data_IF_735100897372
#
_entry.id   IF_735100897372
#
_cell.length_a   1.000
_cell.length_b   1.000
_cell.length_c   1.000
_cell.angle_alpha   90.00
_cell.angle_beta   90.00
_cell.angle_gamma   90.00
#
_symmetry.space_group_name_H-M   'P 1'
#
loop_
_entity.id
_entity.type
_entity.pdbx_description
1 polymer ?
#
# COMPACT_ATOMS: atom_id res chain seq x y z
N UNK A 1 -16.31 -35.12 7.07
CA UNK A 1 -16.12 -33.51 5.74
C UNK A 1 -14.61 -33.03 6.17
N UNK A 2 -13.36 -33.17 5.74
CA UNK A 2 -12.51 -32.54 5.65
C UNK A 2 -12.74 -31.11 5.33
N UNK A 3 -12.70 -30.04 6.37
CA UNK A 3 -12.18 -28.83 5.43
C UNK A 3 -10.73 -28.77 4.98
N UNK A 4 -10.56 -28.57 3.90
CA UNK A 4 -9.51 -27.96 3.26
C UNK A 4 -8.58 -26.82 3.66
N UNK A 5 -7.70 -27.34 4.25
CA UNK A 5 -6.73 -25.98 5.21
C UNK A 5 -6.57 -24.97 4.64
N UNK A 6 -7.13 -24.15 4.39
CA UNK A 6 -6.83 -22.98 3.52
C UNK A 6 -5.78 -22.71 4.10
N UNK A 7 -4.92 -22.32 3.34
CA UNK A 7 -3.19 -21.51 3.50
C UNK A 7 -3.49 -20.50 4.29
N UNK A 8 -3.58 -19.50 5.59
CA UNK A 8 -3.77 -18.36 6.01
C UNK A 8 -2.35 -17.72 5.55
N UNK A 9 -2.37 -16.70 4.32
CA UNK A 9 -1.49 -15.54 4.11
C UNK A 9 -0.78 -15.01 5.63
N UNK A 10 0.55 -14.81 5.57
CA UNK A 10 0.74 -13.92 6.81
C UNK A 10 1.49 -13.12 6.47
N UNK A 11 0.91 -11.63 6.92
CA UNK A 11 1.34 -10.21 6.47
C UNK A 11 2.50 -9.98 7.08
N UNK A 12 3.68 -9.14 6.56
CA UNK A 12 4.12 -8.33 7.66
C UNK A 12 3.72 -6.79 7.69
N UNK A 13 4.23 -6.28 9.06
CA UNK A 13 3.43 -4.65 9.19
C UNK A 13 5.03 -4.16 9.96
N UNK A 14 5.56 -3.52 9.25
CA UNK A 14 7.21 -2.75 9.33
C UNK A 14 6.68 -1.51 10.46
N UNK A 15 7.49 -1.52 11.92
CA UNK A 15 7.21 -0.76 12.51
C UNK A 15 8.66 0.41 12.56
N UNK A 16 8.59 1.53 12.79
CA UNK A 16 10.06 2.27 13.40
C UNK A 16 9.40 3.10 14.53
N UNK A 17 10.44 3.85 15.25
CA UNK A 17 10.73 4.66 16.07
C UNK A 17 9.77 5.96 15.09
N UNK A 18 8.53 6.38 15.80
CA UNK A 18 7.46 7.05 15.57
C UNK A 18 6.38 6.68 14.47
N UNK A 19 6.51 5.41 13.97
CA UNK A 19 5.43 5.03 13.56
C UNK A 19 3.97 5.11 14.24
N UNK A 20 2.66 5.35 13.49
CA UNK A 20 1.66 5.82 14.99
C UNK A 20 0.22 5.07 13.88
N UNK A 21 0.77 4.82 12.39
CA UNK A 21 -0.51 4.28 12.10
C UNK A 21 -0.61 2.16 11.34
N UNK A 22 0.72 1.58 12.38
CA UNK A 22 0.45 0.42 12.63
C UNK A 22 -0.44 -0.60 13.15
N UNK A 23 -1.11 0.19 14.12
CA UNK A 23 -2.23 -0.13 14.60
C UNK A 23 -3.41 -0.65 14.23
N UNK A 24 -3.41 0.46 13.48
CA UNK A 24 -4.59 0.63 12.74
C UNK A 24 -4.52 -0.14 11.32
N UNK A 25 -4.00 -0.50 11.19
CA UNK A 25 -3.01 -1.62 9.65
C UNK A 25 -3.54 -3.12 10.29
N UNK A 26 -3.12 -2.79 11.44
CA UNK A 26 -3.35 -4.20 12.68
C UNK A 26 -4.41 -4.58 12.62
N UNK A 27 -4.99 -3.80 13.22
CA UNK A 27 -6.77 -3.90 12.99
C UNK A 27 -7.86 -4.13 12.04
N UNK A 28 -7.54 -3.72 11.19
CA UNK A 28 -8.21 -3.38 9.74
C UNK A 28 -7.73 -5.27 9.72
N UNK A 29 -6.19 -5.73 9.62
CA UNK A 29 -6.23 -7.20 8.91
C UNK A 29 -6.64 -8.37 9.73
N UNK A 30 -6.08 -8.27 11.02
CA UNK A 30 -6.48 -9.04 12.18
C UNK A 30 -7.49 -9.51 12.46
N UNK A 31 -8.35 -7.99 12.82
CA UNK A 31 -10.10 -8.14 13.11
C UNK A 31 -10.93 -7.87 12.33
N UNK A 32 -10.89 -6.73 11.39
CA UNK A 32 -12.05 -6.93 10.52
C UNK A 32 -11.94 -8.09 9.30
N UNK A 33 -10.79 -8.06 8.35
CA UNK A 33 -10.41 -9.30 7.66
C UNK A 33 -10.09 -10.31 8.01
N UNK A 34 -9.48 -10.76 9.14
CA UNK A 34 -9.19 -12.17 9.91
C UNK A 34 -8.28 -12.83 9.25
N UNK A 35 -6.85 -11.55 8.99
CA UNK A 35 -5.96 -12.38 8.15
C UNK A 35 -5.19 -12.38 9.49
N UNK A 36 -3.65 -12.86 9.15
CA UNK A 36 -2.91 -13.20 9.59
C UNK A 36 -1.95 -12.03 9.81
N UNK A 37 -1.55 -10.83 10.35
CA UNK A 37 -0.60 -9.98 10.74
C UNK A 37 0.27 -9.77 11.92
N UNK A 38 1.47 -9.22 11.57
CA UNK A 38 2.66 -9.51 12.38
C UNK A 38 3.00 -7.91 12.79
N UNK A 39 3.58 -7.49 13.80
CA UNK A 39 4.70 -6.65 13.38
C UNK A 39 6.01 -6.62 13.46
N UNK A 40 6.65 -6.34 12.80
CA UNK A 40 8.08 -6.75 12.41
C UNK A 40 8.78 -5.46 12.86
N UNK A 41 9.86 -5.66 13.70
CA UNK A 41 10.29 -4.32 14.21
C UNK A 41 11.81 -3.93 13.06
N UNK A 42 11.98 -2.53 12.95
CA UNK A 42 13.08 -1.87 12.01
C UNK A 42 14.37 -2.83 11.88
N UNK A 43 14.87 -2.93 12.91
CA UNK A 43 16.39 -3.56 13.03
C UNK A 43 16.46 -4.89 12.35
N UNK A 44 15.06 -5.54 12.49
CA UNK A 44 15.05 -7.05 11.67
C UNK A 44 15.86 -7.07 10.59
N UNK A 45 17.26 -7.85 10.24
CA UNK A 45 17.69 -8.40 9.35
C UNK A 45 17.28 -9.42 8.06
N UNK A 46 16.78 -10.29 8.95
CA UNK A 46 15.86 -11.46 8.17
C UNK A 46 14.47 -11.65 8.33
N UNK A 47 13.95 -11.83 7.23
CA UNK A 47 12.19 -11.74 7.56
C UNK A 47 11.88 -12.86 6.40
N UNK A 48 11.75 -14.03 6.89
CA UNK A 48 11.25 -15.05 6.79
C UNK A 48 9.58 -15.69 6.67
N UNK A 49 9.14 -16.43 5.90
CA UNK A 49 7.09 -16.99 6.26
C UNK A 49 6.29 -15.69 6.15
N UNK A 50 6.48 -14.80 5.36
CA UNK A 50 5.48 -13.59 4.97
C UNK A 50 5.26 -13.62 3.62
N UNK A 51 4.38 -13.63 3.56
CA UNK A 51 3.93 -13.46 2.04
C UNK A 51 3.38 -12.04 1.06
N UNK A 52 3.14 -10.85 2.62
CA UNK A 52 3.38 -9.99 2.31
C UNK A 52 3.71 -8.77 3.14
N UNK A 53 3.87 -7.73 2.71
CA UNK A 53 4.73 -6.18 3.56
C UNK A 53 3.53 -5.19 3.19
N UNK A 54 3.33 -4.92 4.63
CA UNK A 54 3.06 -3.19 4.65
C UNK A 54 4.11 -2.36 5.23
N UNK A 55 4.07 -1.26 4.69
CA UNK A 55 4.67 0.04 5.10
C UNK A 55 3.29 0.70 6.00
N UNK A 56 3.30 0.92 7.30
CA UNK A 56 2.76 2.25 7.64
C UNK A 56 2.73 3.49 7.47
N UNK A 57 1.44 4.22 7.61
CA UNK A 57 2.00 5.56 7.61
C UNK A 57 2.65 6.01 9.60
N UNK A 58 2.80 7.20 9.37
CA UNK A 58 3.23 7.95 10.94
C UNK A 58 4.30 9.25 10.43
N UNK A 59 5.28 9.12 11.64
CA UNK A 59 6.46 10.09 11.37
C UNK A 59 7.56 9.60 11.81
N UNK A 60 8.05 8.22 11.01
CA UNK A 60 9.01 7.56 11.44
C UNK A 60 10.48 8.41 11.47
N UNK A 61 10.91 8.26 12.98
CA UNK A 61 12.13 9.01 13.33
C UNK A 61 12.27 10.70 13.71
N UNK A 62 10.32 10.56 13.63
CA UNK A 62 9.96 12.60 13.49
C UNK A 62 9.97 12.84 12.11
N UNK A 63 10.07 12.54 10.89
CA UNK A 63 10.43 13.27 9.78
C UNK A 63 11.64 13.85 10.05
N UNK A 64 12.84 13.64 10.61
CA UNK A 64 13.71 14.50 10.95
C UNK A 64 14.70 14.28 9.59
N UNK A 65 15.00 15.19 8.66
CA UNK A 65 16.02 15.46 7.73
C UNK A 65 14.65 15.62 6.28
N UNK A 66 14.37 14.09 6.37
CA UNK A 66 13.26 14.65 5.60
C UNK A 66 12.63 13.36 5.81
N UNK A 67 11.13 13.33 5.79
CA UNK A 67 10.17 11.81 5.70
C UNK A 67 10.18 11.09 4.98
N UNK A 68 10.68 10.01 5.92
CA UNK A 68 10.82 8.49 5.72
C UNK A 68 12.34 8.52 5.35
N UNK A 69 13.43 9.22 5.44
CA UNK A 69 14.73 8.90 4.59
C UNK A 69 15.74 8.21 5.75
N UNK A 70 15.64 8.23 7.14
CA UNK A 70 16.31 7.58 7.91
C UNK A 70 15.86 6.01 8.15
N UNK A 71 14.37 6.03 8.34
CA UNK A 71 13.94 4.60 7.79
C UNK A 71 14.30 3.78 6.79
N UNK A 72 14.20 4.52 5.84
CA UNK A 72 14.75 4.24 4.10
C UNK A 72 16.11 3.18 4.34
N UNK A 73 16.65 3.87 5.56
CA UNK A 73 18.19 3.27 5.67
C UNK A 73 18.14 2.18 6.82
N UNK A 74 17.16 1.41 7.10
CA UNK A 74 17.34 0.97 8.31
C UNK A 74 16.81 -0.84 7.83
N UNK A 75 17.57 -1.56 8.65
CA UNK A 75 17.46 -3.02 8.13
C UNK A 75 16.76 -4.00 7.72
N UNK A 76 15.63 -3.28 8.17
CA UNK A 76 14.50 -4.09 7.17
C UNK A 76 14.21 -3.78 5.72
N UNK A 77 14.55 -2.47 5.53
CA UNK A 77 14.38 -2.15 3.62
C UNK A 77 15.34 -3.09 3.19
N UNK A 78 16.32 -3.52 3.67
CA UNK A 78 16.77 -4.67 2.79
C UNK A 78 16.19 -6.02 2.32
N UNK A 79 15.57 -6.43 3.18
CA UNK A 79 14.49 -7.45 3.43
C UNK A 79 13.22 -6.67 2.71
N UNK A 80 12.60 -5.78 2.86
CA UNK A 80 11.55 -5.46 2.07
C UNK A 80 12.38 -5.43 0.65
N UNK A 81 13.44 -4.63 0.32
CA UNK A 81 14.06 -4.67 -1.06
C UNK A 81 13.95 -6.33 -1.80
N UNK A 82 14.93 -6.98 -1.24
CA UNK A 82 14.57 -8.30 -1.28
C UNK A 82 13.11 -9.15 -1.10
N UNK A 83 12.35 -9.18 -1.09
CA UNK A 83 10.83 -9.35 -1.18
C UNK A 83 10.00 -8.80 -2.44
N UNK A 84 9.86 -7.29 -2.53
CA UNK A 84 9.96 -6.92 -3.90
C UNK A 84 10.89 -7.46 -5.00
N UNK A 85 11.80 -7.76 -5.38
CA UNK A 85 12.31 -8.41 -5.92
C UNK A 85 11.71 -9.83 -6.21
N UNK A 86 11.90 -10.77 -4.93
CA UNK A 86 10.80 -12.00 -5.34
C UNK A 86 9.18 -11.75 -5.50
N UNK A 87 8.86 -10.63 -6.05
CA UNK A 87 7.42 -10.87 -6.60
C UNK A 87 6.38 -10.58 -5.31
N UNK A 88 7.14 -10.37 -4.22
CA UNK A 88 5.71 -10.38 -2.99
C UNK A 88 5.41 -9.21 -2.77
N UNK A 89 3.77 -8.88 -2.86
CA UNK A 89 3.08 -7.33 -2.44
C UNK A 89 3.37 -7.10 -1.39
N UNK A 90 4.17 -5.52 -1.88
CA UNK A 90 4.27 -4.64 -0.47
C UNK A 90 3.86 -3.25 -1.02
N UNK A 91 3.23 -2.66 0.24
CA UNK A 91 2.42 -1.99 0.30
C UNK A 91 2.95 -0.59 1.39
N UNK A 92 3.09 0.50 0.82
CA UNK A 92 3.64 1.80 1.52
C UNK A 92 2.12 3.26 1.84
N UNK A 93 1.93 2.90 3.15
CA UNK A 93 0.90 4.00 2.92
C UNK A 93 1.07 5.22 3.28
N UNK A 94 1.19 7.03 3.00
CA UNK A 94 1.59 7.79 3.71
C UNK A 94 3.29 7.93 4.00
N UNK A 95 3.70 7.80 5.27
CA UNK A 95 4.95 8.12 5.70
C UNK A 95 5.63 6.68 4.91
N UNK A 96 4.88 5.67 4.92
CA UNK A 96 5.54 3.90 3.88
C UNK A 96 5.65 4.22 2.71
N UNK A 97 4.96 5.24 1.42
CA UNK A 97 4.98 5.54 0.55
C UNK A 97 6.73 6.31 0.74
N UNK A 98 6.45 7.74 1.74
CA UNK A 98 7.90 8.01 1.31
C UNK A 98 9.13 7.30 1.71
N UNK A 99 9.00 6.24 2.71
CA UNK A 99 10.13 4.90 2.70
C UNK A 99 10.19 4.66 1.53
N UNK A 100 9.53 4.15 0.66
CA UNK A 100 9.62 3.45 -0.71
C UNK A 100 10.10 4.24 -1.56
N UNK A 101 9.57 5.41 -1.69
CA UNK A 101 10.63 6.36 -2.72
C UNK A 101 11.89 6.46 -2.06
N UNK A 102 12.34 7.07 -0.53
CA UNK A 102 13.75 6.91 -0.11
C UNK A 102 14.39 5.63 -0.20
N UNK A 103 13.89 4.52 -0.09
CA UNK A 103 14.62 3.47 -0.56
C UNK A 103 14.98 3.09 -2.05
N UNK A 104 14.36 4.18 -3.25
CA UNK A 104 14.61 4.00 -4.28
C UNK A 104 13.91 2.22 -4.79
N UNK A 105 12.46 2.11 -3.95
CA UNK A 105 11.72 0.92 -4.39
C UNK A 105 10.76 1.73 -5.75
N UNK A 106 10.49 2.90 -5.50
CA UNK A 106 9.13 3.40 -6.50
C UNK A 106 9.99 4.62 -6.62
N UNK A 107 10.35 5.44 -8.00
CA UNK A 107 10.44 6.49 -8.64
C UNK A 107 9.80 8.09 -8.08
N UNK A 108 10.35 8.96 -8.38
CA UNK A 108 10.10 10.38 -8.13
C UNK A 108 10.47 10.56 -6.95
N UNK A 109 9.99 12.03 -6.16
CA UNK A 109 9.98 12.05 -4.78
C UNK A 109 8.47 12.71 -4.28
N UNK A 110 8.70 13.13 -2.95
CA UNK A 110 7.53 13.06 -1.64
C UNK A 110 8.47 14.73 -1.61
N UNK A 111 7.45 15.81 -1.70
CA UNK A 111 8.18 17.19 -1.37
C UNK A 111 6.50 17.56 -0.37
N UNK A 112 6.75 19.01 0.18
CA UNK A 112 6.18 19.60 1.16
C UNK A 112 4.79 20.03 0.41
N UNK A 113 3.49 19.68 0.96
CA UNK A 113 2.43 20.03 0.00
C UNK A 113 2.86 21.74 -0.30
N UNK A 114 1.75 21.88 -1.44
CA UNK A 114 1.36 23.19 -1.83
C UNK A 114 1.62 24.46 -1.41
N UNK A 115 0.54 23.80 0.15
CA UNK A 115 -0.25 24.79 0.96
C UNK A 115 1.26 25.21 2.47
N UNK A 116 2.03 24.83 1.99
CA UNK A 116 3.27 24.70 3.22
C UNK A 116 2.94 23.93 4.33
N UNK A 117 1.85 23.26 4.38
CA UNK A 117 1.07 23.01 5.86
C UNK A 117 0.97 21.99 5.85
N UNK A 118 0.00 21.18 7.11
CA UNK A 118 -0.11 19.97 7.36
C UNK A 118 -1.77 19.77 6.61
N UNK A 119 -2.23 18.97 5.66
CA UNK A 119 -3.37 18.70 5.13
C UNK A 119 -4.19 17.31 6.11
N UNK A 120 -5.03 17.55 7.28
CA UNK A 120 -6.20 15.97 7.21
C UNK A 120 -7.45 16.77 7.12
N UNK A 121 -7.65 15.76 6.30
CA UNK A 121 -8.79 15.82 5.82
C UNK A 121 -9.60 14.53 4.96
N UNK A 122 -10.45 14.14 4.50
CA UNK A 122 -11.09 13.19 3.46
C UNK A 122 -10.98 14.09 1.81
N UNK A 123 -10.85 13.19 1.33
CA UNK A 123 -10.44 13.73 0.08
C UNK A 123 -10.97 12.62 -1.06
N UNK A 124 -11.29 12.62 -2.44
CA UNK A 124 -11.72 11.44 -3.15
C UNK A 124 -10.54 10.94 -4.12
N UNK A 125 -10.72 9.79 -4.22
CA UNK A 125 -9.30 9.38 -4.78
C UNK A 125 -10.04 8.26 -6.06
N UNK A 126 -9.50 8.44 -7.32
CA UNK A 126 -9.96 7.74 -8.83
C UNK A 126 -8.72 6.74 -8.75
N UNK A 127 -9.33 5.51 -8.85
CA UNK A 127 -8.80 3.93 -9.53
C UNK A 127 -8.17 4.40 -11.13
N UNK A 128 -6.90 4.48 -11.40
CA UNK A 128 -6.15 4.00 -12.60
C UNK A 128 -6.05 2.92 -13.13
N UNK A 129 -5.31 2.24 -12.48
CA UNK A 129 -4.77 0.91 -12.41
C UNK A 129 -5.58 0.13 -11.54
N UNK A 130 -6.05 -0.99 -11.92
CA UNK A 130 -6.78 -1.95 -10.99
C UNK A 130 -6.21 -3.48 -11.05
N UNK A 131 -4.98 -3.76 -11.80
CA UNK A 131 -4.17 -4.37 -11.74
C UNK A 131 -3.04 -4.70 -11.12
N UNK A 132 -3.18 -4.21 -10.24
CA UNK A 132 -2.15 -4.45 -8.65
C UNK A 132 -2.60 -5.22 -7.72
N UNK A 133 -2.01 -6.01 -6.92
CA UNK A 133 -2.29 -6.76 -5.33
C UNK A 133 -3.38 -6.39 -4.56
N UNK A 134 -3.17 -4.96 -5.08
CA UNK A 134 -3.63 -3.87 -3.98
C UNK A 134 -4.96 -3.07 -4.31
N UNK A 135 -5.61 -3.30 -5.63
CA UNK A 135 -6.36 -2.26 -6.63
C UNK A 135 -7.45 -3.47 -7.48
N UNK A 136 -7.21 -5.13 -7.21
CA UNK A 136 -7.76 -5.60 -8.37
C UNK A 136 -9.40 -5.87 -8.03
N UNK A 137 -9.31 -5.65 -6.89
CA UNK A 137 -11.00 -5.79 -6.61
C UNK A 137 -11.57 -4.21 -6.79
N UNK A 138 -11.26 -3.31 -7.58
CA UNK A 138 -11.49 -2.11 -8.13
C UNK A 138 -12.31 -2.58 -9.68
N UNK A 139 -13.00 -1.46 -10.37
CA UNK A 139 -13.42 -1.28 -11.27
C UNK A 139 -12.02 -0.08 -11.65
N UNK A 140 -11.57 -0.11 -12.75
CA UNK A 140 -10.98 0.96 -13.35
C UNK A 140 -12.25 2.59 -13.37
N UNK A 141 -11.32 3.79 -12.90
CA UNK A 141 -12.13 4.92 -12.43
C UNK A 141 -13.11 5.24 -11.57
N UNK A 142 -12.72 4.06 -10.66
CA UNK A 142 -13.68 3.87 -9.43
C UNK A 142 -13.71 4.57 -8.76
N UNK A 143 -14.44 5.54 -7.59
CA UNK A 143 -14.23 6.61 -7.08
C UNK A 143 -13.98 6.51 -5.73
N UNK A 144 -13.10 6.53 -4.61
CA UNK A 144 -13.03 5.93 -3.32
C UNK A 144 -12.82 7.56 -2.46
N UNK A 145 -14.19 7.59 -1.52
CA UNK A 145 -13.38 8.61 -0.29
C UNK A 145 -12.55 7.91 0.74
N UNK A 146 -11.47 8.82 1.13
CA UNK A 146 -10.67 8.55 1.72
C UNK A 146 -9.91 9.76 2.34
N UNK A 147 -9.54 9.22 3.94
CA UNK A 147 -9.15 10.40 4.42
C UNK A 147 -7.07 10.14 4.15
N UNK A 148 -6.48 11.92 4.16
CA UNK A 148 -5.29 11.79 4.08
C UNK A 148 -4.65 13.00 5.27
N UNK A 149 -3.79 12.39 5.49
CA UNK A 149 -3.07 13.35 6.86
C UNK A 149 -1.67 13.37 6.53
N UNK A 150 -0.96 14.51 5.90
CA UNK A 150 0.31 14.45 6.01
C UNK A 150 0.79 16.19 5.56
N UNK A 151 2.09 16.43 5.82
CA UNK A 151 2.62 17.95 5.35
C UNK A 151 3.52 17.72 4.51
N UNK A 152 4.52 16.35 4.19
CA UNK A 152 4.71 16.18 2.51
C UNK A 152 4.15 14.99 1.39
N UNK A 153 3.06 15.84 1.05
CA UNK A 153 2.46 14.48 0.80
C UNK A 153 2.48 14.59 -1.01
N UNK A 154 2.59 16.33 -1.65
CA UNK A 154 3.31 16.31 -2.86
C UNK A 154 4.27 15.52 -3.63
N UNK A 155 3.22 14.66 -4.48
CA UNK A 155 4.38 13.64 -5.50
C UNK A 155 5.08 14.70 -6.82
N UNK A 156 6.41 14.29 -7.06
CA UNK A 156 6.78 15.62 -7.86
C UNK A 156 7.64 14.35 -9.05
N UNK A 157 7.78 14.38 -9.79
CA UNK A 157 8.82 13.76 -10.97
C UNK A 157 9.09 14.92 -12.38
N UNK A 158 10.17 14.15 -12.99
CA UNK A 158 10.32 15.31 -14.11
C UNK A 158 9.35 14.55 -15.47
N UNK A 159 9.67 15.38 -16.37
CA UNK A 159 8.62 15.11 -17.59
C UNK A 159 9.23 13.76 -18.40
N UNK A 160 10.02 13.18 -18.44
CA UNK A 160 10.22 11.80 -18.95
C UNK A 160 9.91 10.59 -17.98
N UNK A 161 9.93 10.89 -16.57
CA UNK A 161 9.76 10.02 -15.49
C UNK A 161 8.08 9.96 -15.53
N UNK A 162 6.73 11.07 -15.75
CA UNK A 162 5.92 11.18 -15.56
C UNK A 162 5.37 10.58 -16.83
N UNK A 163 5.81 10.69 -18.25
CA UNK A 163 5.62 9.87 -19.47
C UNK A 163 6.33 8.25 -19.11
N UNK A 164 6.95 8.06 -18.64
CA UNK A 164 7.13 6.04 -18.13
C UNK A 164 6.16 5.98 -17.65
N UNK A 165 5.73 6.54 -16.25
CA UNK A 165 4.81 6.31 -15.55
C UNK A 165 2.72 6.07 -16.12
N UNK A 166 3.24 6.68 -16.70
CA UNK A 166 1.55 6.42 -17.61
C UNK A 166 1.64 5.75 -18.48
N UNK A 167 2.96 5.19 -19.83
CA UNK A 167 3.32 4.52 -20.93
C UNK A 167 3.25 2.69 -19.98
N UNK A 168 3.57 3.03 -18.54
CA UNK A 168 3.72 1.42 -18.09
C UNK A 168 2.74 1.17 -16.89
N UNK A 169 1.22 2.10 -16.88
CA UNK A 169 0.83 1.93 -16.41
C UNK A 169 1.17 2.11 -14.81
N UNK A 170 2.07 2.93 -14.50
CA UNK A 170 2.32 2.71 -13.02
C UNK A 170 1.49 3.27 -12.31
N UNK A 171 0.73 4.36 -12.82
CA UNK A 171 0.08 5.88 -11.90
C UNK A 171 -1.34 4.65 -11.28
N UNK A 172 -1.48 4.49 -10.39
CA UNK A 172 -2.46 3.84 -9.72
C UNK A 172 -3.74 4.25 -9.20
N UNK A 173 -3.42 5.67 -8.48
CA UNK A 173 -4.39 6.43 -7.93
C UNK A 173 -4.23 7.90 -8.27
N UNK A 174 -5.20 8.77 -8.72
CA UNK A 174 -5.10 10.15 -8.73
C UNK A 174 -6.08 10.71 -7.72
N UNK A 175 -5.89 11.55 -7.17
CA UNK A 175 -6.96 12.43 -6.72
C UNK A 175 -7.83 13.07 -7.76
N UNK A 176 -8.94 13.16 -7.09
CA UNK A 176 -10.47 13.27 -8.33
C UNK A 176 -11.14 14.32 -7.99
N UNK A 177 -11.14 15.75 -8.72
CA UNK A 177 -11.79 16.86 -8.81
C UNK A 177 -11.26 17.93 -7.44
N UNK A 178 -10.17 17.37 -6.85
CA UNK A 178 -9.40 18.22 -5.76
C UNK A 178 -8.05 17.82 -6.09
N UNK A 179 -7.38 18.61 -5.68
CA UNK A 179 -5.48 19.14 -5.86
C UNK A 179 -5.73 19.43 -4.34
N UNK A 180 -5.30 18.18 -3.18
CA UNK A 180 -5.10 18.50 -1.44
C UNK A 180 -3.43 19.08 -1.60
N UNK A 181 -2.63 18.86 -2.46
CA UNK A 181 -1.27 18.89 -1.88
C UNK A 181 -0.59 18.92 -3.05
N UNK A 182 -0.21 19.20 -4.42
CA UNK A 182 0.11 20.40 -5.65
C UNK A 182 0.68 18.88 -6.08
N UNK A 183 0.32 17.76 -6.11
CA UNK A 183 0.99 16.31 -6.60
C UNK A 183 1.01 16.71 -8.31
N UNK A 184 1.90 16.58 -9.07
CA UNK A 184 1.86 16.45 -10.24
C UNK A 184 1.14 15.85 -11.04
N UNK A 185 0.21 15.67 -11.61
CA UNK A 185 -0.34 15.20 -12.46
C UNK A 185 -1.88 14.27 -11.47
N UNK A 186 -2.00 15.08 -10.36
CA UNK A 186 -3.02 14.59 -9.00
C UNK A 186 -2.27 13.21 -8.65
N UNK A 187 -1.00 13.03 -8.87
CA UNK A 187 -0.89 11.58 -8.67
C UNK A 187 -1.24 11.33 -6.90
N UNK A 188 -1.75 10.31 -6.24
CA UNK A 188 -2.04 10.38 -5.23
C UNK A 188 -1.48 8.69 -4.65
N UNK A 189 -1.16 7.75 -5.54
CA UNK A 189 -0.23 6.64 -5.78
C UNK A 189 -0.06 5.89 -7.03
N UNK A 190 1.04 5.23 -6.32
CA UNK A 190 2.16 4.54 -8.13
C UNK A 190 2.28 3.44 -7.38
N UNK A 191 2.63 2.56 -8.77
CA UNK A 191 3.44 1.15 -7.99
C UNK A 191 4.69 0.86 -8.72
N UNK A 192 5.83 0.12 -8.66
CA UNK A 192 6.76 -0.17 -9.71
C UNK A 192 6.49 -1.36 -10.82
N UNK A 193 7.50 -1.17 -11.75
CA UNK A 193 7.24 -1.69 -13.27
C UNK A 193 6.53 -2.91 -13.24
N UNK A 194 6.67 -3.74 -12.63
CA UNK A 194 6.42 -4.97 -11.74
C UNK A 194 5.04 -4.84 -11.00
N UNK A 195 4.55 -3.59 -10.58
CA UNK A 195 3.04 -3.40 -10.04
C UNK A 195 3.33 -4.58 -8.71
N UNK A 196 4.02 -4.95 -8.04
CA UNK A 196 4.02 -5.61 -6.68
C UNK A 196 4.01 -4.89 -5.66
N UNK A 197 4.92 -3.28 -5.50
CA UNK A 197 5.12 -2.41 -5.04
C UNK A 197 4.78 -1.47 -5.18
N UNK A 198 3.54 -0.94 -4.17
CA UNK A 198 2.56 0.22 -4.41
C UNK A 198 2.99 1.39 -2.92
N UNK A 199 2.81 2.78 -3.61
CA UNK A 199 2.65 3.44 -2.71
C UNK A 199 1.53 4.30 -3.06
N UNK A 200 1.13 4.98 -1.38
CA UNK A 200 0.11 5.26 -1.46
C UNK A 200 0.31 6.68 -0.49
N UNK A 201 -0.29 8.30 -0.92
CA UNK A 201 -0.92 9.09 0.40
C UNK A 201 -2.11 9.04 1.35
N UNK A 202 -2.94 8.44 0.47
CA UNK A 202 -4.55 8.35 1.15
C UNK A 202 -4.32 7.14 2.58
N UNK A 203 -4.81 7.05 3.37
CA UNK A 203 -5.14 6.07 4.91
C UNK A 203 -6.19 5.15 4.42
N UNK A 204 -5.86 4.08 3.43
CA UNK A 204 -7.07 3.03 3.71
C UNK A 204 -7.80 2.18 4.93
N UNK A 205 -6.73 2.53 5.53
CA UNK A 205 -6.88 1.74 7.40
C UNK A 205 -8.07 2.79 7.93
N UNK A 206 -7.81 3.62 7.83
CA UNK A 206 -8.50 5.10 8.02
C UNK A 206 -9.96 4.98 7.75
N UNK A 207 -10.22 4.59 6.78
CA UNK A 207 -11.71 4.24 5.89
C UNK A 207 -12.22 3.01 5.37
N UNK A 208 -11.69 1.69 6.41
CA UNK A 208 -12.14 0.75 6.39
C UNK A 208 -13.29 0.03 7.24
N UNK A 209 -14.27 0.74 7.86
CA UNK A 209 -15.36 0.66 8.38
C UNK A 209 -16.18 1.49 8.50
N UNK A 210 -17.89 1.62 8.39
CA UNK A 210 -18.68 2.00 8.08
C UNK A 210 -18.82 3.15 9.59
N UNK A 211 -18.40 2.70 10.56
CA UNK A 211 -17.98 4.08 11.70
C UNK A 211 -17.43 5.31 11.49
N UNK A 212 -16.20 4.93 10.47
CA UNK A 212 -15.15 5.79 10.47
C UNK A 212 -15.43 6.54 9.33
N UNK A 213 -16.76 6.51 8.34
CA UNK A 213 -17.30 7.30 7.21
C UNK A 213 -18.20 8.40 7.95
N UNK A 214 -18.19 9.70 7.18
CA UNK A 214 -18.53 10.73 7.81
C UNK A 214 -20.49 10.63 7.16
N UNK A 215 -20.52 9.92 6.22
CA UNK A 215 -22.19 9.45 6.14
C UNK A 215 -22.60 8.28 6.33
N UNK A 216 -21.57 7.12 6.95
CA UNK A 216 -22.40 5.76 7.34
C UNK A 216 -22.24 5.25 5.85
N UNK A 217 -22.00 5.66 4.51
CA UNK A 217 -21.23 5.14 3.61
C UNK A 217 -20.18 3.85 3.48
N UNK A 218 -20.08 3.15 2.42
CA UNK A 218 -19.65 2.14 2.64
C UNK A 218 -18.09 2.80 1.62
N UNK A 219 -17.19 3.53 1.78
CA UNK A 219 -15.95 3.97 1.31
C UNK A 219 -15.40 2.97 0.39
N UNK A 220 -15.42 1.75 0.57
CA UNK A 220 -14.67 0.71 -0.03
C UNK A 220 -13.54 0.69 -0.24
N UNK A 221 -12.65 1.86 0.84
CA UNK A 221 -11.42 1.98 1.06
C UNK A 221 -10.68 0.62 1.66
N UNK A 222 -11.51 -0.51 2.38
CA UNK A 222 -10.93 -1.50 2.68
C UNK A 222 -10.48 -2.43 1.23
N UNK A 223 -10.71 -2.05 0.50
CA UNK A 223 -11.03 -3.02 -0.58
C UNK A 223 -9.76 -2.70 -1.24
N UNK A 224 -8.77 -2.15 -0.55
CA UNK A 224 -7.27 -2.06 -0.69
C UNK A 224 -6.63 -2.82 -0.49
N UNK A 225 -7.04 -3.74 1.01
CA UNK A 225 -6.66 -5.29 1.33
C UNK A 225 -6.97 -5.75 1.04
N UNK A 226 -8.39 -6.39 0.87
CA UNK A 226 -9.09 -7.03 0.20
C UNK A 226 -8.69 -8.03 -1.05
N UNK A 227 -8.31 -6.61 -1.67
CA UNK A 227 -7.63 -7.18 -3.19
C UNK A 227 -6.06 -8.00 -2.90
N UNK A 228 -5.33 -7.82 -1.60
CA UNK A 228 -4.69 -8.77 -1.78
C UNK A 228 -5.06 -10.32 -1.13
N UNK A 229 -5.77 -10.22 -0.60
CA UNK A 229 -6.54 -11.69 -0.66
C UNK A 229 -6.69 -12.09 -1.95
N UNK A 230 -7.73 -11.43 -2.58
CA UNK A 230 -8.28 -12.22 -3.93
C UNK A 230 -7.13 -12.40 -4.86
N UNK A 231 -5.55 -11.57 -4.50
CA UNK A 231 -4.35 -11.50 -5.23
C UNK A 231 -3.79 -12.99 -5.05
N UNK A 232 -3.80 -13.17 -4.04
CA UNK A 232 -3.04 -14.92 -3.44
C UNK A 232 -4.09 -16.06 -3.99
N UNK A 233 -5.21 -15.90 -3.81
CA UNK A 233 -6.68 -16.51 -3.70
C UNK A 233 -6.42 -17.03 -5.25
N UNK A 234 -5.97 -16.40 -6.23
CA UNK A 234 -6.12 -16.32 -7.48
C UNK A 234 -4.57 -17.15 -7.82
N UNK A 235 -3.68 -16.62 -6.85
CA UNK A 235 -2.50 -18.07 -7.20
C UNK A 235 -2.26 -18.96 -6.69
N UNK A 236 -3.06 -19.49 -6.09
CA UNK A 236 -3.27 -21.00 -5.67
C UNK A 236 -3.87 -21.63 -6.56
N UNK A 237 -3.06 -23.06 -7.06
CA UNK A 237 -4.03 -23.42 -7.94
C UNK A 237 -4.86 -24.53 -7.35
N UNK A 238 -5.91 -24.54 -7.71
CA UNK A 238 -7.20 -25.17 -7.08
C UNK A 238 -6.86 -26.46 -7.03
N UNK A 239 -6.63 -26.92 -6.02
CA UNK A 239 -6.50 -28.31 -5.18
C UNK A 239 -7.58 -29.45 -6.31
N UNK A 240 -8.46 -29.11 -6.96
CA UNK A 240 -9.56 -29.98 -7.82
C UNK A 240 -9.13 -30.42 -8.75
N UNK A 241 -7.82 -29.34 -9.98
CA UNK A 241 -7.20 -29.99 -10.92
C UNK A 241 -6.31 -31.15 -10.96
N UNK A 242 -5.99 -31.98 -9.99
CA UNK A 242 -4.91 -32.59 -9.67
C UNK A 242 -5.61 -34.03 -9.37
N UNK A 243 -6.60 -34.36 -9.81
CA UNK A 243 -7.66 -35.94 -9.75
C UNK A 243 -7.75 -36.19 -10.72
N UNK A 244 -7.03 -36.14 -12.08
CA UNK A 244 -6.95 -36.59 -13.22
C UNK A 244 -5.95 -36.96 -14.10
N UNK A 245 -5.39 -37.72 -13.47
CA UNK A 245 -4.32 -38.54 -14.77
C UNK A 245 -3.26 -39.84 -13.34
N UNK A 246 -4.40 -40.86 -13.28
CA UNK A 246 -3.53 -42.24 -12.98
C UNK A 246 -4.63 -42.71 -14.63
N UNK A 247 -3.77 -43.11 -15.47
CA UNK A 247 -3.91 -43.80 -16.11
C UNK A 247 -3.69 -45.27 -15.72
N UNK A 248 -4.29 -46.41 -16.01
CA UNK A 248 -4.20 -47.60 -15.77
C UNK A 248 -3.06 -48.43 -16.38
#
# INVERSE_FOLDING_TARGET
MQTSSQRMFKIGIAVFPGSNCERDVYHVLNNILNLRANYIWHTKDKITGYDAMIIPGGFSYGDRLRAGIIAANSPIINEVKRMAKDGLPILGICNGFQILIESCLLPGALMMNNSLSFVCRRTTIEVQNNKTPFTNNFQKNQKIQIPIAHGEGRYVADNQLLKDLKKNNQIVLRYFKDDPNGSYDLIAGICNEEGNVMGMMPHPERASETLLSANRSFDNAINIFRSLISYFDCREPSLSTKKAIVKY
#
